data_IF_100161904780
#
_entry.id   IF_100161904780
#
_cell.length_a   1.000
_cell.length_b   1.000
_cell.length_c   1.000
_cell.angle_alpha   90.00
_cell.angle_beta   90.00
_cell.angle_gamma   90.00
#
_symmetry.space_group_name_H-M   'P 1'
#
loop_
_entity.id
_entity.type
_entity.pdbx_description
1 polymer ?
#
# COMPACT_ATOMS: atom_id res chain seq x y z
N UNK A 1 0.16 -22.93 5.29
CA UNK A 1 -0.30 -21.89 6.31
C UNK A 1 0.08 -20.74 4.77
N UNK A 2 -0.77 -20.30 4.61
CA UNK A 2 -1.03 -18.49 3.93
C UNK A 2 -1.50 -17.75 4.64
N UNK A 3 -1.37 -16.58 4.16
CA UNK A 3 -2.21 -14.97 4.79
C UNK A 3 -3.40 -15.26 5.06
N UNK A 4 -3.77 -15.61 4.39
CA UNK A 4 -5.73 -16.14 4.13
C UNK A 4 -6.22 -16.69 4.84
N UNK A 5 -4.96 -17.95 5.23
CA UNK A 5 -5.42 -19.08 6.11
C UNK A 5 -5.55 -18.58 7.63
N UNK A 6 -4.46 -17.53 7.74
CA UNK A 6 -4.74 -16.87 9.04
C UNK A 6 -5.61 -16.06 9.07
N UNK A 7 -6.01 -15.02 8.33
CA UNK A 7 -7.00 -13.93 8.06
C UNK A 7 -8.32 -14.47 8.13
N UNK A 8 -8.56 -15.42 8.14
CA UNK A 8 -9.78 -16.26 7.66
C UNK A 8 -9.83 -17.25 9.34
N UNK A 9 -9.61 -17.05 10.11
CA UNK A 9 -9.68 -17.81 11.36
C UNK A 9 -10.57 -17.10 11.99
N UNK A 10 -11.74 -18.16 12.33
CA UNK A 10 -12.80 -17.58 13.14
C UNK A 10 -12.26 -16.58 14.23
N UNK A 11 -11.21 -16.81 15.31
CA UNK A 11 -11.02 -16.14 16.53
C UNK A 11 -10.37 -14.92 15.91
N UNK A 12 -9.98 -14.79 14.64
CA UNK A 12 -9.55 -13.62 14.39
C UNK A 12 -9.93 -12.35 13.05
N UNK A 13 -11.09 -13.27 12.42
CA UNK A 13 -12.16 -12.42 11.80
C UNK A 13 -12.28 -11.28 12.48
N UNK A 14 -12.35 -10.39 11.67
CA UNK A 14 -12.77 -8.21 12.01
C UNK A 14 -11.66 -7.88 12.95
N UNK A 15 -10.38 -8.84 13.59
CA UNK A 15 -9.40 -8.18 13.88
C UNK A 15 -8.16 -7.77 13.30
N UNK A 16 -8.18 -8.28 12.46
CA UNK A 16 -6.87 -8.32 11.50
C UNK A 16 -7.43 -7.57 10.45
N UNK A 17 -6.55 -6.57 9.43
CA UNK A 17 -6.75 -6.59 8.12
C UNK A 17 -6.90 -7.44 7.13
N UNK A 18 -7.87 -7.06 5.89
CA UNK A 18 -7.79 -8.53 5.31
C UNK A 18 -6.72 -8.80 4.16
N UNK A 19 -6.50 -9.67 3.34
CA UNK A 19 -5.01 -9.76 2.90
C UNK A 19 -5.00 -8.83 1.98
N UNK A 20 -5.55 -8.21 1.21
CA UNK A 20 -5.74 -7.05 0.24
C UNK A 20 -4.10 -6.09 0.46
N UNK A 21 -5.33 -5.77 1.94
CA UNK A 21 -5.56 -4.55 3.10
C UNK A 21 -3.94 -4.51 3.21
N UNK A 22 -3.67 -5.44 4.03
CA UNK A 22 -2.42 -6.20 4.50
C UNK A 22 -1.14 -5.64 3.41
N UNK A 23 -1.46 -6.35 2.10
CA UNK A 23 -0.17 -6.05 1.36
C UNK A 23 -0.03 -4.80 0.80
N UNK A 24 -1.56 -4.26 0.80
CA UNK A 24 -0.71 -2.56 0.39
C UNK A 24 -0.31 -1.90 1.41
N UNK A 25 -0.44 -1.98 2.83
CA UNK A 25 0.07 -1.35 4.02
C UNK A 25 1.86 -1.56 3.85
N UNK A 26 1.91 -3.24 3.47
CA UNK A 26 3.68 -3.43 4.13
C UNK A 26 3.79 -3.03 2.65
N UNK A 27 3.12 -2.70 1.02
CA UNK A 27 3.76 -2.05 0.36
C UNK A 27 3.92 -0.88 0.90
N UNK A 28 3.38 -0.13 1.33
CA UNK A 28 3.87 1.22 1.89
C UNK A 28 4.98 1.30 2.72
N UNK A 29 5.08 -0.10 3.75
CA UNK A 29 6.25 -0.01 4.66
C UNK A 29 7.54 -0.41 3.48
N UNK A 30 7.28 -1.07 2.77
CA UNK A 30 8.69 -1.37 1.63
C UNK A 30 8.88 -0.39 0.70
N UNK A 31 7.98 0.61 0.37
CA UNK A 31 8.23 1.89 -0.32
C UNK A 31 9.28 3.08 0.32
N UNK A 32 8.80 2.90 1.63
CA UNK A 32 9.18 3.93 2.83
C UNK A 32 10.93 4.37 2.52
N UNK A 33 11.60 5.91 2.80
CA UNK A 33 12.87 5.66 3.16
C UNK A 33 13.35 5.20 4.31
N UNK A 34 12.65 5.21 5.15
CA UNK A 34 13.24 4.61 5.87
C UNK A 34 12.66 3.46 6.60
N UNK A 35 13.48 2.35 7.31
CA UNK A 35 12.73 1.24 7.69
C UNK A 35 12.49 1.69 9.09
N UNK A 36 10.99 1.75 9.27
CA UNK A 36 10.39 1.54 10.60
C UNK A 36 10.15 -0.31 11.28
N UNK A 37 10.62 0.22 12.25
CA UNK A 37 10.26 -1.27 13.28
C UNK A 37 9.19 -1.76 13.56
N UNK A 38 9.17 -3.08 13.03
CA UNK A 38 8.25 -3.75 13.32
C UNK A 38 6.72 -3.62 13.89
N UNK A 39 7.16 -3.15 15.35
CA UNK A 39 6.80 -2.32 16.77
C UNK A 39 5.80 -1.07 16.13
N UNK A 40 6.38 -0.66 15.41
CA UNK A 40 5.95 0.86 14.85
C UNK A 40 4.37 0.78 14.22
N UNK A 41 4.26 -0.45 13.27
CA UNK A 41 3.51 -0.61 12.50
C UNK A 41 2.52 -1.53 12.50
N UNK A 42 2.57 -2.90 13.44
CA UNK A 42 2.01 -3.85 13.75
C UNK A 42 0.85 -3.81 14.71
N UNK A 43 0.55 -2.79 15.10
CA UNK A 43 -0.69 -2.52 15.65
C UNK A 43 -1.35 -2.21 14.83
N UNK A 44 -1.47 -1.48 13.84
CA UNK A 44 -2.15 -0.89 12.72
C UNK A 44 -2.74 -2.53 11.85
N UNK A 45 -1.89 -3.27 11.61
CA UNK A 45 -2.44 -4.50 11.42
C UNK A 45 -3.47 -5.21 12.32
N UNK A 46 -3.37 -4.68 13.06
CA UNK A 46 -4.25 -5.62 14.22
C UNK A 46 -5.55 -4.54 14.58
N UNK A 47 -6.35 -3.86 13.49
CA UNK A 47 -7.10 -3.01 13.49
C UNK A 47 -6.98 -1.53 14.43
N UNK A 48 -5.57 -1.58 14.54
CA UNK A 48 -5.36 -0.32 15.49
C UNK A 48 -5.12 -0.80 17.01
N UNK A 49 -5.33 -2.24 17.48
CA UNK A 49 -5.69 -2.39 19.04
C UNK A 49 -3.82 -2.56 18.92
N UNK A 50 -3.10 -2.23 20.43
CA UNK A 50 -2.14 -2.30 20.64
C UNK A 50 -1.83 -3.85 21.02
N UNK A 51 -2.57 -4.61 21.65
CA UNK A 51 -3.08 -5.74 22.15
C UNK A 51 -2.86 -7.16 20.95
N UNK A 52 -1.99 -7.91 20.61
CA UNK A 52 -2.10 -8.77 19.44
C UNK A 52 -3.03 -9.96 19.64
N UNK A 53 -4.05 -9.84 19.01
CA UNK A 53 -5.17 -10.91 19.10
C UNK A 53 -5.26 -12.04 19.04
N UNK A 54 -3.74 -12.38 18.74
CA UNK A 54 -3.30 -14.20 18.39
C UNK A 54 -3.95 -14.98 19.97
N UNK A 55 -4.80 -15.83 20.15
CA UNK A 55 -4.74 -16.33 21.05
C UNK A 55 -3.53 -17.85 21.50
N UNK A 56 -2.76 -18.13 20.34
CA UNK A 56 -2.00 -18.71 20.31
C UNK A 56 -0.37 -18.04 19.92
N UNK A 57 0.48 -18.46 20.29
CA UNK A 57 1.96 -17.79 20.10
C UNK A 57 2.75 -18.40 18.77
N UNK A 58 2.16 -19.68 18.33
CA UNK A 58 2.85 -20.43 17.13
C UNK A 58 1.70 -19.58 15.98
N UNK A 59 0.66 -19.12 16.32
CA UNK A 59 -0.03 -18.46 15.58
C UNK A 59 0.70 -16.94 14.87
N UNK A 60 1.01 -16.03 15.95
CA UNK A 60 0.97 -15.30 16.09
C UNK A 60 2.82 -15.21 15.61
N UNK A 61 3.42 -16.15 15.53
CA UNK A 61 4.73 -16.26 14.82
C UNK A 61 4.92 -16.42 13.60
N UNK A 62 3.66 -17.14 13.34
CA UNK A 62 3.48 -17.40 12.06
C UNK A 62 2.97 -16.45 11.10
N UNK A 63 2.09 -15.75 11.45
CA UNK A 63 1.89 -14.15 11.24
C UNK A 63 2.72 -13.57 10.80
N UNK A 64 3.74 -13.30 11.50
CA UNK A 64 4.85 -12.22 11.90
C UNK A 64 5.85 -12.95 10.47
N UNK A 65 5.95 -14.09 10.50
CA UNK A 65 6.84 -14.82 9.06
C UNK A 65 6.28 -14.87 7.68
N UNK A 66 4.98 -14.39 7.39
CA UNK A 66 4.66 -14.04 6.50
C UNK A 66 4.85 -12.33 6.28
N UNK A 67 4.47 -11.55 7.32
CA UNK A 67 4.32 -10.37 6.75
C UNK A 67 5.78 -9.57 6.54
N UNK A 68 6.80 -10.63 7.09
CA UNK A 68 8.25 -10.31 7.10
C UNK A 68 8.51 -10.63 5.91
N UNK A 69 8.17 -11.93 5.63
CA UNK A 69 8.31 -12.46 4.14
C UNK A 69 8.08 -11.89 2.87
N UNK A 70 6.43 -11.14 3.32
CA UNK A 70 6.02 -10.11 2.04
C UNK A 70 6.96 -8.57 1.97
N UNK A 71 7.20 -8.05 3.01
CA UNK A 71 8.01 -7.02 3.08
C UNK A 71 9.51 -7.28 2.80
N UNK A 72 10.08 -8.51 2.57
CA UNK A 72 10.97 -9.17 1.81
C UNK A 72 11.32 -9.54 0.67
N UNK A 73 10.18 -9.73 0.09
CA UNK A 73 9.63 -9.71 -1.47
C UNK A 73 9.41 -7.91 -2.15
N UNK A 74 8.38 -7.52 -1.63
CA UNK A 74 8.14 -6.60 -2.43
C UNK A 74 9.31 -5.34 -2.35
N UNK A 75 10.62 -5.09 -1.03
CA UNK A 75 11.22 -4.21 -1.18
C UNK A 75 11.99 -4.62 -2.16
N UNK A 76 12.44 -5.50 -2.46
CA UNK A 76 13.51 -5.90 -3.71
C UNK A 76 13.03 -5.69 -4.99
N UNK A 77 11.72 -6.05 -5.09
CA UNK A 77 10.91 -5.93 -6.27
C UNK A 77 10.58 -4.19 -7.46
N UNK A 78 10.20 -3.49 -5.61
CA UNK A 78 10.20 -2.31 -6.23
C UNK A 78 11.27 -2.09 -6.33
N UNK A 79 12.65 -1.73 -5.99
CA UNK A 79 14.10 -0.91 -5.93
C UNK A 79 14.37 -1.47 -7.25
N UNK A 80 14.45 -2.74 -8.16
CA UNK A 80 14.84 -3.08 -9.13
C UNK A 80 13.56 -2.96 -9.98
N UNK A 81 12.62 -2.69 -9.81
CA UNK A 81 11.50 -2.18 -10.91
C UNK A 81 11.06 -3.36 -11.32
N UNK A 82 10.82 -4.24 -10.74
CA UNK A 82 10.05 -5.70 -11.14
C UNK A 82 8.83 -5.69 -10.04
N UNK A 83 8.19 -5.21 -9.09
CA UNK A 83 7.12 -4.99 -8.46
C UNK A 83 6.13 -4.75 -9.71
N UNK A 84 5.42 -5.69 -9.02
CA UNK A 84 3.49 -5.93 -9.89
C UNK A 84 2.02 -5.87 -8.80
N UNK A 85 1.38 -5.65 -9.32
CA UNK A 85 0.20 -6.17 -8.43
C UNK A 85 -0.08 -7.44 -7.82
N UNK A 86 -0.62 -7.65 -6.58
CA UNK A 86 -0.62 -8.79 -5.71
C UNK A 86 -1.97 -9.56 -6.50
N UNK A 87 -2.45 -11.00 -6.83
CA UNK A 87 -2.72 -11.86 -6.96
C UNK A 87 -4.78 -10.98 -6.43
N UNK A 88 -5.50 -11.21 -7.51
CA UNK A 88 -6.95 -10.70 -7.02
C UNK A 88 -6.95 -9.12 -7.11
N UNK A 89 -6.22 -8.23 -7.01
CA UNK A 89 -6.02 -6.99 -7.55
C UNK A 89 -5.80 -6.46 -9.53
N UNK A 90 -7.45 -6.62 -9.25
CA UNK A 90 -7.60 -6.40 -10.94
C UNK A 90 -8.43 -5.48 -11.92
N UNK A 91 -8.36 -5.26 -12.45
CA UNK A 91 -9.58 -4.00 -13.01
C UNK A 91 -10.98 -4.53 -13.07
N UNK A 92 -12.00 -4.13 -13.01
CA UNK A 92 -13.19 -4.69 -13.27
C UNK A 92 -14.18 -3.58 -13.87
N UNK A 93 -15.04 -4.75 -14.54
CA UNK A 93 -16.04 -3.50 -15.74
C UNK A 93 -17.31 -3.29 -14.99
N UNK A 94 -17.47 -3.67 -14.20
CA UNK A 94 -18.66 -2.62 -12.69
C UNK A 94 -18.21 -1.64 -12.01
N UNK A 95 -17.49 -2.02 -11.50
CA UNK A 95 -16.86 -1.52 -10.28
C UNK A 95 -15.00 -0.64 -10.36
N UNK A 96 -15.21 -0.68 -11.65
CA UNK A 96 -13.72 -0.33 -12.43
C UNK A 96 -12.51 -1.27 -11.90
N UNK A 97 -12.43 -1.30 -10.75
CA UNK A 97 -11.36 -2.22 -9.70
C UNK A 97 -12.03 -3.24 -8.97
N UNK A 98 -11.49 -4.70 -8.74
CA UNK A 98 -11.82 -4.99 -7.71
C UNK A 98 -12.02 -4.54 -5.85
N UNK A 99 -13.24 -5.34 -5.49
CA UNK A 99 -12.87 -5.06 -3.92
C UNK A 99 -11.20 -4.98 -3.79
N UNK A 100 -10.30 -5.83 -3.74
CA UNK A 100 -9.23 -6.54 -3.24
C UNK A 100 -7.90 -4.92 -3.93
N UNK A 101 -8.32 -4.49 -4.91
CA UNK A 101 -7.20 -2.90 -5.17
C UNK A 101 -7.69 -1.97 -4.47
N UNK A 102 -9.40 -1.85 -3.80
CA UNK A 102 -9.55 -1.03 -3.18
C UNK A 102 -9.24 -0.84 -1.76
N UNK A 103 -8.68 -1.95 -1.31
CA UNK A 103 -8.98 -2.46 0.29
C UNK A 103 -7.07 -2.27 0.19
N UNK A 104 -6.23 -3.01 -0.76
CA UNK A 104 -4.70 -3.05 -1.30
C UNK A 104 -4.30 -1.33 -1.02
N UNK A 105 -5.34 0.03 -1.84
CA UNK A 105 -5.15 0.88 -2.18
C UNK A 105 -5.45 1.62 -0.72
N UNK A 106 -6.35 1.48 -0.07
CA UNK A 106 -6.36 1.95 1.42
C UNK A 106 -5.42 1.33 2.01
N UNK A 107 -4.88 0.47 2.37
CA UNK A 107 -3.91 -0.27 2.73
C UNK A 107 -2.41 0.84 2.70
N UNK A 108 -1.94 0.95 1.17
CA UNK A 108 -0.91 1.69 0.72
C UNK A 108 -1.14 3.03 1.95
N UNK A 109 -2.46 3.88 1.50
CA UNK A 109 -2.44 4.99 2.16
C UNK A 109 -2.05 4.80 3.74
N UNK A 110 -3.07 3.94 4.43
CA UNK A 110 -2.59 4.00 5.85
C UNK A 110 -1.46 4.11 6.24
N UNK A 111 -0.55 2.89 5.47
CA UNK A 111 1.15 3.38 5.67
C UNK A 111 1.49 4.14 5.52
N UNK A 112 1.35 4.80 4.36
CA UNK A 112 1.58 6.39 4.17
C UNK A 112 1.64 7.25 5.45
N UNK A 113 0.56 7.22 5.89
CA UNK A 113 0.66 8.53 6.89
C UNK A 113 1.36 8.08 8.33
N UNK A 114 2.29 6.72 8.53
CA UNK A 114 3.09 6.37 9.76
C UNK A 114 4.44 6.90 8.95
N UNK A 115 4.77 6.86 7.74
CA UNK A 115 6.08 7.21 7.00
C UNK A 115 6.18 8.99 6.75
N UNK A 116 5.11 8.99 6.73
CA UNK A 116 5.01 11.00 6.14
C UNK A 116 5.73 11.59 6.54
N UNK A 117 6.39 11.61 7.61
CA UNK A 117 6.97 12.56 8.30
C UNK A 117 8.76 12.13 7.64
N UNK A 118 9.07 11.23 7.09
CA UNK A 118 10.17 11.00 6.75
C UNK A 118 10.02 11.26 4.80
N UNK A 119 8.77 10.96 4.69
CA UNK A 119 8.75 11.36 2.88
C UNK A 119 8.59 13.17 3.13
N UNK A 120 7.97 13.76 3.98
CA UNK A 120 7.90 15.11 4.09
C UNK A 120 9.72 16.45 4.24
N UNK A 121 10.44 14.94 4.97
CA UNK A 121 12.06 15.06 5.24
C UNK A 121 12.45 14.87 3.65
N UNK A 122 12.28 13.68 2.96
CA UNK A 122 13.05 13.36 1.63
C UNK A 122 12.60 13.97 0.70
N UNK A 123 11.18 14.65 0.36
CA UNK A 123 10.57 15.01 -0.87
C UNK A 123 9.67 15.96 -0.21
N UNK A 124 10.28 17.29 0.42
CA UNK A 124 9.72 18.85 0.71
C UNK A 124 8.64 19.19 -0.25
N UNK A 125 7.34 19.79 0.25
CA UNK A 125 6.61 20.53 -0.78
C UNK A 125 6.86 21.34 -1.77
N UNK A 126 8.03 21.65 -1.35
CA UNK A 126 8.41 23.01 -2.41
C UNK A 126 9.71 22.73 -3.56
N UNK A 127 9.36 21.09 -3.24
CA UNK A 127 10.50 20.20 -4.21
C UNK A 127 9.85 19.72 -5.45
N UNK A 128 10.64 19.41 -6.60
CA UNK A 128 10.05 18.99 -7.88
C UNK A 128 10.25 17.22 -7.49
N UNK A 129 10.39 16.56 -6.24
CA UNK A 129 10.20 15.44 -6.13
C UNK A 129 8.99 15.18 -5.31
N UNK A 130 8.62 15.94 -4.86
CA UNK A 130 7.18 16.55 -3.92
C UNK A 130 6.33 15.77 -5.21
N UNK A 131 6.15 16.65 -6.62
CA UNK A 131 5.40 16.09 -7.74
C UNK A 131 5.21 14.78 -7.73
N UNK A 132 5.94 13.82 -7.76
CA UNK A 132 5.40 12.57 -8.60
C UNK A 132 5.31 11.84 -7.12
N UNK A 133 5.56 12.18 -5.47
CA UNK A 133 4.72 11.61 -4.42
C UNK A 133 3.43 11.88 -4.45
N UNK A 134 3.15 13.34 -4.83
CA UNK A 134 1.63 13.67 -4.79
C UNK A 134 0.56 13.33 -6.27
N UNK A 135 0.97 12.62 -7.01
CA UNK A 135 0.77 11.76 -8.51
C UNK A 135 0.54 10.64 -7.92
N UNK A 136 1.46 10.21 -7.35
CA UNK A 136 1.44 8.75 -6.94
C UNK A 136 0.61 8.16 -5.60
N UNK A 137 0.11 9.22 -4.92
CA UNK A 137 -0.78 9.38 -3.48
C UNK A 137 -2.03 9.59 -4.69
N UNK A 138 -2.48 10.50 -5.32
CA UNK A 138 -3.68 10.62 -5.94
C UNK A 138 -3.87 9.82 -6.77
N UNK A 139 -3.21 8.97 -7.17
CA UNK A 139 -3.43 7.68 -7.99
C UNK A 139 -3.87 6.57 -6.92
N UNK A 140 -3.29 6.03 -6.03
CA UNK A 140 -4.23 5.55 -5.05
C UNK A 140 -5.18 6.10 -4.45
N UNK A 141 -5.42 7.19 -4.24
CA UNK A 141 -6.55 7.48 -3.92
C UNK A 141 -7.97 7.36 -4.59
N UNK A 142 -7.39 7.76 -6.33
CA UNK A 142 -8.72 7.83 -7.23
C UNK A 142 -9.03 6.20 -6.94
N UNK A 143 -8.05 5.03 -7.11
CA UNK A 143 -8.05 3.74 -6.98
C UNK A 143 -8.96 3.04 -6.14
N UNK A 144 -8.66 3.55 -4.90
CA UNK A 144 -9.49 3.38 -3.82
C UNK A 144 -10.74 3.21 -3.20
N UNK A 145 -11.08 5.21 -3.87
CA UNK A 145 -12.56 5.70 -3.97
C UNK A 145 -12.84 6.07 -5.47
N UNK A 146 -13.21 4.94 -6.28
CA UNK A 146 -13.35 5.41 -7.69
C UNK A 146 -14.52 5.94 -8.07
N UNK A 147 -15.46 5.47 -7.10
CA UNK A 147 -16.82 6.22 -7.38
C UNK A 147 -16.93 7.70 -7.40
N UNK A 148 -16.44 8.30 -5.80
CA UNK A 148 -16.01 9.71 -5.52
C UNK A 148 -15.27 10.38 -6.51
N UNK A 149 -14.63 9.60 -6.54
CA UNK A 149 -13.38 10.08 -7.94
C UNK A 149 -14.08 10.12 -9.20
N UNK A 150 -14.81 9.50 -9.67
CA UNK A 150 -16.06 9.61 -10.92
C UNK A 150 -16.98 10.19 -11.18
N UNK A 151 -17.60 10.50 -9.51
CA UNK A 151 -18.65 11.85 -9.45
C UNK A 151 -18.00 13.14 -9.43
N UNK A 152 -16.80 13.32 -9.14
CA UNK A 152 -16.31 14.90 -9.49
C UNK A 152 -15.64 14.84 -10.81
N UNK A 153 -14.97 13.91 -11.52
CA UNK A 153 -14.57 14.22 -12.59
C UNK A 153 -15.69 14.35 -14.02
N UNK A 154 -17.11 13.84 -13.35
CA UNK A 154 -18.23 14.31 -14.02
C UNK A 154 -18.62 15.27 -14.17
N UNK A 155 -18.45 15.97 -12.79
CA UNK A 155 -19.03 17.28 -12.46
C UNK A 155 -18.13 18.29 -13.19
N UNK A 156 -16.69 17.94 -13.51
CA UNK A 156 -15.86 18.77 -14.24
C UNK A 156 -16.02 18.30 -16.00
N UNK A 157 -16.96 17.66 -16.28
CA UNK A 157 -17.07 17.20 -17.75
C UNK A 157 -16.05 15.87 -18.47
N UNK A 158 -15.48 15.40 -17.23
CA UNK A 158 -14.55 14.06 -17.25
C UNK A 158 -15.21 12.82 -17.18
N UNK A 159 -15.44 11.97 -18.44
CA UNK A 159 -15.92 10.91 -18.12
C UNK A 159 -15.39 9.77 -18.92
N UNK A 160 -14.08 9.38 -18.27
CA UNK A 160 -13.26 8.38 -18.97
C UNK A 160 -12.95 7.11 -18.43
N UNK A 161 -13.48 6.11 -18.48
CA UNK A 161 -12.61 4.96 -17.17
C UNK A 161 -11.42 4.78 -17.92
N UNK A 162 -11.25 4.80 -18.98
CA UNK A 162 -10.21 4.63 -19.57
C UNK A 162 -8.84 5.16 -18.79
N UNK A 163 -9.42 6.82 -18.15
CA UNK A 163 -8.91 7.17 -17.54
C UNK A 163 -7.85 6.11 -16.06
N UNK A 164 -8.82 5.78 -15.37
CA UNK A 164 -8.86 4.75 -14.29
C UNK A 164 -7.79 3.33 -14.41
N UNK A 165 -8.16 2.46 -16.06
CA UNK A 165 -7.49 1.80 -16.43
C UNK A 165 -5.76 1.90 -16.60
N UNK A 166 -5.31 3.18 -17.32
CA UNK A 166 -4.35 4.15 -17.21
C UNK A 166 -3.82 4.32 -16.18
N UNK A 167 -4.20 4.69 -14.58
CA UNK A 167 -3.53 5.09 -13.67
C UNK A 167 -3.63 3.32 -13.16
N UNK A 168 -4.82 2.71 -12.63
CA UNK A 168 -3.89 1.23 -12.50
C UNK A 168 -2.89 0.17 -13.19
N UNK A 169 -2.70 0.53 -14.64
CA UNK A 169 -1.44 0.35 -15.18
C UNK A 169 -0.31 1.11 -15.31
N UNK A 170 -0.56 2.26 -14.35
CA UNK A 170 0.82 3.03 -13.97
C UNK A 170 1.19 2.67 -13.00
N UNK A 171 0.47 2.47 -11.56
CA UNK A 171 0.86 2.32 -10.17
C UNK A 171 1.89 1.47 -10.35
N UNK A 172 1.89 0.44 -10.73
CA UNK A 172 3.49 -0.04 -10.83
C UNK A 172 4.47 -0.02 -11.05
N UNK A 173 4.92 0.89 -11.88
CA UNK A 173 6.22 1.60 -12.53
C UNK A 173 6.28 3.04 -11.75
N UNK A 174 4.74 3.92 -11.54
CA UNK A 174 5.16 4.88 -10.03
C UNK A 174 5.43 4.56 -8.87
N UNK A 175 5.13 3.14 -8.36
CA UNK A 175 5.69 2.89 -6.79
C UNK A 175 7.26 2.63 -7.00
N UNK A 176 7.47 2.23 -8.35
CA UNK A 176 8.91 1.54 -8.20
C UNK A 176 9.88 2.42 -8.71
N UNK A 177 9.36 3.51 -9.35
CA UNK A 177 10.18 5.15 -9.61
C UNK A 177 10.26 5.95 -8.36
N UNK A 178 8.96 6.39 -7.50
CA UNK A 178 9.63 6.81 -6.46
C UNK A 178 10.57 5.85 -5.36
N UNK A 179 10.18 5.07 -5.16
CA UNK A 179 10.41 4.04 -3.94
C UNK A 179 12.35 4.13 -4.59
N UNK A 180 13.05 4.04 -5.57
CA UNK A 180 14.15 4.37 -6.25
C UNK A 180 14.34 5.28 -6.45
N UNK A 181 13.63 6.39 -6.09
CA UNK A 181 13.86 8.39 -6.34
C UNK A 181 14.15 8.24 -5.03
N UNK A 182 13.25 7.41 -4.01
CA UNK A 182 13.68 8.10 -2.41
C UNK A 182 15.22 7.52 -1.87
N UNK A 183 15.74 6.63 -2.82
CA UNK A 183 16.77 5.63 -2.35
C UNK A 183 17.95 6.54 -2.77
N UNK A 184 18.20 6.88 -4.16
CA UNK A 184 18.62 7.89 -4.54
C UNK A 184 19.41 9.44 -3.56
N UNK A 185 18.29 9.62 -3.37
CA UNK A 185 18.29 11.30 -2.33
C UNK A 185 19.02 10.76 -1.40
N UNK A 186 18.13 9.22 -0.35
CA UNK A 186 18.98 9.30 0.84
C UNK A 186 20.05 8.75 0.78
N UNK A 187 20.64 8.21 -0.50
CA UNK A 187 22.38 7.77 -0.65
C UNK A 187 22.96 9.43 -1.08
N UNK A 188 22.35 10.53 -1.63
CA UNK A 188 22.92 11.59 -1.86
C UNK A 188 22.70 12.65 -0.42
N UNK A 189 22.23 12.52 0.52
CA UNK A 189 22.44 13.04 1.86
C UNK A 189 23.66 12.60 2.23
N UNK A 190 23.54 11.42 2.50
CA UNK A 190 24.92 10.44 3.26
C UNK A 190 26.20 11.07 2.74
#
# INVERSE_FOLDING_TARGET
MTLNDILSAADLEDKLLNEAKTQGFITAMALAPNVLPPSEWLPFLWGGDDTAPFSDAKQMESYFGLIIRLWNEYRPALLDGSWSWPEGCELDEEDIVTQNTRDFCEGVLQGWQLTRDDWEVLMPENSQENALMGGVLLSLSMLYDPETSLATLAEQGMNDLDQFTEIYNAIPVMLCGLTQRAADLAESDS
#
